data_IF_245025021155
#
_entry.id   IF_245025021155
#
_cell.length_a   1.000
_cell.length_b   1.000
_cell.length_c   1.000
_cell.angle_alpha   90.00
_cell.angle_beta   90.00
_cell.angle_gamma   90.00
#
_symmetry.space_group_name_H-M   'P 1'
#
loop_
_entity.id
_entity.type
_entity.pdbx_description
1 polymer ?
#
# COMPACT_ATOMS: atom_id res chain seq x y z
N UNK A 1 -20.33 16.96 -5.14
CA UNK A 1 -19.03 18.02 -5.84
C UNK A 1 -18.53 17.30 -6.85
N UNK A 2 -17.90 17.95 -8.12
CA UNK A 2 -17.55 17.07 -9.38
C UNK A 2 -16.12 16.82 -9.20
N UNK A 3 -14.97 15.81 -9.44
CA UNK A 3 -13.49 15.98 -9.27
C UNK A 3 -13.54 15.55 -10.77
N UNK A 4 -12.51 16.57 -11.64
CA UNK A 4 -11.81 17.01 -12.69
C UNK A 4 -11.01 15.65 -12.92
N UNK A 5 -10.56 14.71 -12.67
CA UNK A 5 -10.16 13.59 -13.16
C UNK A 5 -8.54 13.82 -14.40
N UNK A 6 -8.97 14.82 -14.87
CA UNK A 6 -7.53 15.25 -16.30
C UNK A 6 -7.22 16.25 -15.40
N UNK A 7 -7.60 17.45 -14.62
CA UNK A 7 -6.90 18.26 -14.08
C UNK A 7 -5.84 18.12 -12.99
N UNK A 8 -6.88 16.74 -11.83
CA UNK A 8 -6.00 15.70 -10.96
C UNK A 8 -4.67 15.71 -11.48
N UNK A 9 -4.40 14.54 -12.58
CA UNK A 9 -3.51 13.74 -13.35
C UNK A 9 -3.03 14.73 -13.38
N UNK A 10 -3.28 15.82 -14.01
CA UNK A 10 -1.93 17.03 -14.52
C UNK A 10 -1.34 17.70 -13.46
N UNK A 11 -1.66 17.88 -12.69
CA UNK A 11 -1.45 18.57 -11.38
C UNK A 11 -0.73 17.55 -10.44
N UNK A 12 -0.89 16.25 -10.32
CA UNK A 12 -0.13 15.06 -10.13
C UNK A 12 1.20 15.10 -10.92
N UNK A 13 1.25 15.13 -12.46
CA UNK A 13 2.06 14.72 -13.53
C UNK A 13 3.14 16.44 -12.62
N UNK A 14 2.78 17.29 -13.09
CA UNK A 14 3.29 18.69 -12.88
C UNK A 14 4.02 18.50 -11.65
N UNK A 15 4.04 18.12 -10.30
CA UNK A 15 4.28 18.04 -9.14
C UNK A 15 5.54 16.86 -9.57
N UNK A 16 4.98 15.70 -10.15
CA UNK A 16 5.84 14.72 -9.95
C UNK A 16 7.12 15.22 -10.99
N UNK A 17 6.99 16.09 -11.61
CA UNK A 17 8.05 16.56 -12.87
C UNK A 17 9.29 17.34 -12.17
N UNK A 18 9.25 17.99 -10.76
CA UNK A 18 9.82 18.17 -10.20
C UNK A 18 10.63 17.56 -9.24
N UNK A 19 10.58 16.23 -9.44
CA UNK A 19 11.71 15.21 -9.26
C UNK A 19 12.32 14.62 -10.12
N UNK A 20 13.40 14.23 -10.09
CA UNK A 20 14.28 13.34 -11.38
C UNK A 20 13.46 11.87 -11.70
N UNK A 21 12.81 12.21 -12.77
CA UNK A 21 12.04 11.11 -13.91
C UNK A 21 12.94 10.11 -13.72
N UNK A 22 14.27 10.45 -14.02
CA UNK A 22 15.27 8.73 -14.21
C UNK A 22 15.82 8.16 -13.20
N UNK A 23 15.04 8.24 -12.35
CA UNK A 23 15.78 8.02 -10.08
C UNK A 23 14.77 6.64 -10.58
N UNK A 24 14.58 5.31 -10.55
CA UNK A 24 13.91 4.56 -10.75
C UNK A 24 13.17 4.50 -9.43
N UNK A 25 13.62 4.89 -8.26
CA UNK A 25 12.25 5.04 -7.25
C UNK A 25 11.13 6.34 -7.52
N UNK A 26 11.67 7.25 -8.27
CA UNK A 26 10.45 8.00 -8.50
C UNK A 26 9.54 7.99 -9.58
N UNK A 27 10.42 6.90 -10.57
CA UNK A 27 9.45 6.39 -11.19
C UNK A 27 8.73 5.26 -11.15
N UNK A 28 9.20 4.32 -10.30
CA UNK A 28 7.94 3.16 -9.00
C UNK A 28 7.38 4.00 -8.88
N UNK A 29 7.29 5.85 -7.44
CA UNK A 29 6.35 5.74 -6.77
C UNK A 29 4.87 6.63 -7.74
N UNK A 30 5.35 6.86 -9.23
CA UNK A 30 5.02 7.48 -10.13
C UNK A 30 3.49 6.26 -10.52
N UNK A 31 4.37 5.35 -10.97
CA UNK A 31 3.50 4.25 -11.25
C UNK A 31 2.54 3.27 -10.48
N UNK A 32 3.08 3.21 -9.02
CA UNK A 32 2.31 3.24 -8.25
C UNK A 32 0.83 3.89 -7.51
N UNK A 33 1.26 5.36 -7.69
CA UNK A 33 0.19 5.96 -7.69
C UNK A 33 -0.56 5.63 -8.16
N UNK A 34 -0.23 5.56 -9.77
CA UNK A 34 -1.89 5.58 -10.92
C UNK A 34 -2.58 4.26 -10.61
N UNK A 35 -1.59 3.04 -10.38
CA UNK A 35 -2.39 1.81 -9.89
C UNK A 35 -3.15 1.86 -9.07
N UNK A 36 -2.93 2.64 -7.64
CA UNK A 36 -3.60 3.29 -6.49
C UNK A 36 -4.52 3.59 -6.68
N UNK A 37 -4.75 4.30 -7.09
CA UNK A 37 -6.04 5.45 -7.94
C UNK A 37 -7.04 4.92 -8.69
N UNK A 38 -6.42 3.70 -9.50
CA UNK A 38 -7.13 2.64 -10.44
C UNK A 38 -7.81 1.84 -9.48
N UNK A 39 -7.35 1.45 -8.55
CA UNK A 39 -7.64 0.54 -7.71
C UNK A 39 -8.87 0.91 -6.64
N UNK A 40 -8.62 2.04 -6.29
CA UNK A 40 -9.62 2.73 -5.32
C UNK A 40 -10.97 3.01 -5.93
N UNK A 41 -10.79 3.41 -7.61
CA UNK A 41 -11.85 3.53 -7.96
C UNK A 41 -12.58 2.50 -8.48
N UNK A 42 -12.05 1.09 -8.71
CA UNK A 42 -12.78 -0.41 -8.81
C UNK A 42 -13.45 -0.71 -7.50
N UNK A 43 -12.67 -0.85 -6.43
CA UNK A 43 -13.01 -1.15 -5.13
C UNK A 43 -14.49 0.04 -5.11
N UNK A 44 -14.23 1.38 -4.88
CA UNK A 44 -16.08 2.58 -4.84
C UNK A 44 -16.77 1.98 -5.75
N UNK A 45 -16.38 1.44 -7.38
CA UNK A 45 -17.18 0.94 -8.04
C UNK A 45 -18.23 -0.58 -7.31
N UNK A 46 -17.26 -1.49 -7.08
CA UNK A 46 -18.01 -2.52 -6.56
C UNK A 46 -18.68 -2.54 -5.50
N UNK A 47 -18.80 -1.45 -4.53
CA UNK A 47 -19.66 -0.78 -3.63
C UNK A 47 -20.75 -0.23 -3.68
N UNK A 48 -20.98 0.42 -5.21
CA UNK A 48 -22.16 0.46 -6.07
C UNK A 48 -21.94 1.85 -5.40
N UNK A 49 -21.03 2.96 -4.93
CA UNK A 49 -20.58 4.38 -4.88
C UNK A 49 -21.67 5.27 -5.73
N UNK A 50 -22.10 6.21 -5.39
CA UNK A 50 -22.26 7.34 -6.29
C UNK A 50 -21.03 7.76 -7.14
N UNK A 51 -20.69 7.97 -8.65
CA UNK A 51 -20.11 8.08 -9.53
C UNK A 51 -18.39 9.58 -9.38
N UNK A 52 -19.61 9.98 -8.68
CA UNK A 52 -18.64 11.28 -7.65
C UNK A 52 -18.19 11.00 -6.18
N UNK A 53 -18.23 9.61 -5.79
CA UNK A 53 -17.82 9.50 -4.81
C UNK A 53 -16.66 8.31 -5.03
N UNK A 54 -16.81 7.44 -6.54
CA UNK A 54 -15.90 6.54 -6.93
C UNK A 54 -14.78 7.64 -7.70
N UNK A 55 -14.69 9.23 -8.07
CA UNK A 55 -14.13 9.82 -8.38
C UNK A 55 -13.19 10.46 -7.04
N UNK A 56 -14.21 10.90 -5.85
CA UNK A 56 -13.16 11.00 -5.11
C UNK A 56 -12.35 10.02 -4.13
N UNK A 57 -13.08 8.76 -4.47
CA UNK A 57 -11.98 7.63 -4.14
C UNK A 57 -10.65 7.14 -5.09
N UNK A 58 -10.79 7.73 -6.58
CA UNK A 58 -9.76 7.73 -7.33
C UNK A 58 -8.71 8.70 -6.62
N UNK A 59 -9.33 9.75 -6.73
CA UNK A 59 -8.66 11.28 -6.00
C UNK A 59 -7.34 10.75 -5.06
N UNK A 60 -7.99 10.13 -3.90
CA UNK A 60 -7.39 10.06 -2.92
C UNK A 60 -6.26 9.35 -2.84
N UNK A 61 -6.32 7.67 -4.04
CA UNK A 61 -5.23 7.17 -4.51
C UNK A 61 -4.33 7.67 -5.19
N UNK A 62 -4.58 9.35 -5.96
CA UNK A 62 -3.61 9.96 -6.65
C UNK A 62 -2.60 11.25 -5.60
N UNK A 63 -3.36 11.09 -3.99
CA UNK A 63 -3.17 11.97 -3.35
C UNK A 63 -2.08 11.10 -2.09
N UNK A 64 -2.25 10.10 -1.87
CA UNK A 64 -1.78 9.31 -1.00
C UNK A 64 -0.06 9.64 -0.54
N UNK A 65 0.53 9.52 -1.64
CA UNK A 65 1.98 9.39 -1.33
C UNK A 65 2.61 10.67 -2.30
N UNK A 66 2.27 11.67 -2.56
CA UNK A 66 3.02 12.84 -2.67
C UNK A 66 3.76 13.03 -1.81
N UNK A 67 3.74 12.96 -0.74
CA UNK A 67 5.06 13.19 0.30
C UNK A 67 6.33 12.31 0.50
N UNK A 68 5.84 11.26 -0.71
CA UNK A 68 7.11 10.57 -0.66
C UNK A 68 8.02 11.24 -1.65
N UNK A 69 7.74 12.01 -2.66
CA UNK A 69 8.86 12.52 -3.56
C UNK A 69 9.61 13.48 -2.85
N UNK A 70 9.08 14.28 -1.90
CA UNK A 70 10.07 15.07 -0.81
C UNK A 70 10.72 14.06 0.35
N UNK A 71 10.33 13.31 0.67
CA UNK A 71 11.06 12.27 1.57
C UNK A 71 11.72 11.57 0.68
N UNK A 72 12.13 11.25 -0.54
CA UNK A 72 13.12 10.99 -1.18
C UNK A 72 13.89 11.69 -1.51
N UNK A 73 13.59 13.47 -1.96
CA UNK A 73 14.30 14.20 -2.02
C UNK A 73 15.57 14.66 -1.26
N UNK A 74 14.75 14.34 0.18
CA UNK A 74 15.37 14.99 1.46
C UNK A 74 16.30 14.33 2.01
N UNK A 75 15.41 12.62 2.03
CA UNK A 75 16.69 11.78 2.85
C UNK A 75 17.06 10.57 1.74
N UNK A 76 16.96 10.81 0.93
CA UNK A 76 17.01 9.58 -0.37
C UNK A 76 16.59 7.46 -0.10
N UNK A 77 15.49 7.89 0.88
CA UNK A 77 15.09 6.86 1.40
C UNK A 77 13.69 6.85 1.44
N UNK A 78 13.14 5.73 1.36
CA UNK A 78 11.08 5.72 1.83
C UNK A 78 10.89 4.54 3.30
N UNK A 79 11.98 4.84 3.78
CA UNK A 79 11.88 4.06 5.00
C UNK A 79 11.56 4.92 5.93
N UNK A 80 10.26 5.39 6.80
CA UNK A 80 9.72 6.37 7.76
C UNK A 80 10.85 6.60 8.81
N UNK A 81 11.44 4.93 9.43
CA UNK A 81 11.60 5.08 10.46
C UNK A 81 13.43 5.39 10.11
N UNK A 82 13.97 5.73 9.31
CA UNK A 82 15.06 5.97 8.80
C UNK A 82 14.93 7.97 8.57
N UNK A 83 13.93 8.39 8.63
CA UNK A 83 13.68 9.74 7.82
C UNK A 83 12.59 10.16 8.78
N UNK A 84 10.76 10.70 8.15
CA UNK A 84 10.20 10.77 8.71
C UNK A 84 8.29 10.21 8.37
N UNK A 85 7.57 9.95 9.15
CA UNK A 85 6.45 9.94 8.27
C UNK A 85 5.82 10.94 7.33
N UNK A 86 5.84 9.98 5.81
CA UNK A 86 5.40 9.72 4.73
C UNK A 86 4.03 10.11 4.56
N UNK A 87 3.30 10.15 4.95
CA UNK A 87 1.92 10.09 5.00
C UNK A 87 1.76 11.84 5.96
N UNK A 88 2.59 11.65 6.67
CA UNK A 88 2.44 13.12 7.13
C UNK A 88 3.29 14.57 6.16
N UNK A 89 4.04 13.78 5.55
CA UNK A 89 4.71 14.69 4.70
C UNK A 89 3.20 15.15 3.16
N UNK A 90 2.91 13.88 2.91
CA UNK A 90 1.98 14.04 2.19
C UNK A 90 0.73 15.15 2.69
N UNK A 91 0.24 15.01 3.94
CA UNK A 91 -0.98 15.76 4.39
C UNK A 91 -0.17 17.23 4.31
N UNK A 92 0.84 17.64 4.97
CA UNK A 92 2.19 18.72 4.76
C UNK A 92 1.86 19.47 3.19
N UNK A 93 2.43 18.37 2.31
CA UNK A 93 2.16 19.32 1.34
C UNK A 93 0.91 19.64 0.84
N UNK A 94 0.08 18.70 0.96
CA UNK A 94 -1.34 18.70 0.03
C UNK A 94 -1.86 19.84 1.39
N UNK A 95 -2.20 20.33 1.98
CA UNK A 95 -3.04 21.01 2.75
C UNK A 95 -2.26 22.02 3.67
N UNK A 96 -0.98 21.49 4.11
CA UNK A 96 -0.43 22.92 4.67
C UNK A 96 0.08 23.88 4.31
N UNK A 97 0.77 23.38 3.01
CA UNK A 97 1.56 23.94 1.90
C UNK A 97 -0.02 24.44 0.72
N UNK A 98 -1.57 23.82 1.39
CA UNK A 98 -2.29 24.20 0.20
C UNK A 98 -2.33 23.92 -1.36
N UNK A 99 -0.96 23.07 -1.84
CA UNK A 99 -1.22 22.21 -3.16
C UNK A 99 -2.50 21.24 -3.08
N UNK A 100 -3.63 21.40 -2.22
CA UNK A 100 -4.40 20.49 -2.47
C UNK A 100 -5.56 20.89 -3.63
N UNK A 101 -5.07 22.25 -3.72
CA UNK A 101 -5.76 23.45 -4.66
C UNK A 101 -5.93 23.19 -6.37
N UNK A 102 -4.19 22.66 -6.31
CA UNK A 102 -4.03 22.23 -7.72
C UNK A 102 -4.54 21.04 -8.49
N UNK A 103 -5.47 20.19 -7.38
CA UNK A 103 -6.62 18.79 -7.66
C UNK A 103 -7.55 18.90 -7.71
N UNK A 104 -8.20 20.34 -6.97
CA UNK A 104 -9.65 20.08 -6.38
C UNK A 104 -9.82 21.96 -6.17
N UNK A 105 -10.68 22.49 -6.63
CA UNK A 105 -11.34 23.89 -5.95
C UNK A 105 -11.95 23.62 -4.86
N UNK A 106 -13.27 22.55 -4.98
CA UNK A 106 -14.11 22.59 -3.75
C UNK A 106 -13.32 21.83 -2.33
N UNK A 107 -13.44 22.64 -1.43
CA UNK A 107 -12.78 22.43 0.01
C UNK A 107 -13.46 21.23 0.87
N UNK A 108 -15.43 20.97 0.17
CA UNK A 108 -15.86 20.12 1.05
C UNK A 108 -15.28 18.82 1.23
N UNK A 109 -14.14 18.00 0.81
CA UNK A 109 -13.92 16.86 0.76
C UNK A 109 -12.47 17.40 1.61
N UNK A 110 -12.00 18.17 1.60
CA UNK A 110 -10.73 18.03 2.39
C UNK A 110 -10.59 17.49 3.98
N UNK A 111 -11.30 17.45 4.52
CA UNK A 111 -11.44 16.81 5.74
C UNK A 111 -11.32 15.53 5.82
N UNK A 112 -12.18 14.94 5.40
CA UNK A 112 -12.04 12.98 4.42
C UNK A 112 -10.69 12.87 3.73
N UNK A 113 -10.25 13.47 3.11
CA UNK A 113 -9.32 13.49 1.95
C UNK A 113 -7.77 13.81 2.94
N UNK A 114 -7.52 14.63 3.84
CA UNK A 114 -6.69 14.84 4.92
C UNK A 114 -6.62 13.74 5.48
N UNK A 115 -7.75 13.28 6.47
CA UNK A 115 -7.79 12.15 7.21
C UNK A 115 -6.97 10.98 6.53
N UNK A 116 -7.91 10.87 5.05
CA UNK A 116 -7.44 9.25 4.29
C UNK A 116 -5.97 9.07 3.74
N UNK A 117 -5.38 10.08 3.68
CA UNK A 117 -3.96 10.75 3.19
C UNK A 117 -3.24 10.07 4.59
N UNK A 118 -3.86 10.94 5.69
CA UNK A 118 -3.24 10.65 6.73
C UNK A 118 -3.02 9.28 7.70
N UNK A 119 -3.59 8.77 7.33
CA UNK A 119 -3.84 7.00 7.94
C UNK A 119 -3.99 6.02 7.27
N UNK A 120 -3.76 6.09 5.79
CA UNK A 120 -3.32 4.91 4.98
C UNK A 120 -2.34 4.01 4.55
N UNK A 121 -1.18 4.50 5.86
CA UNK A 121 0.03 3.56 6.50
C UNK A 121 -0.11 3.59 7.66
N UNK A 122 -1.05 3.44 8.40
CA UNK A 122 -1.09 3.66 9.51
C UNK A 122 -1.56 2.17 10.01
N UNK A 123 -0.95 1.39 11.13
CA UNK A 123 -1.84 0.37 11.28
C UNK A 123 -2.95 -0.14 11.78
N UNK A 124 -3.27 0.24 12.35
CA UNK A 124 -4.72 0.48 12.65
C UNK A 124 -5.50 2.40 12.60
N UNK A 125 -7.05 1.88 12.05
CA UNK A 125 -7.59 3.21 12.27
C UNK A 125 -8.03 3.73 13.24
N UNK A 126 -8.31 5.17 13.64
CA UNK A 126 -9.15 5.47 14.97
C UNK A 126 -10.30 5.49 14.91
N UNK A 127 -10.56 4.80 16.17
CA UNK A 127 -11.85 4.44 16.15
C UNK A 127 -13.20 5.32 15.93
N UNK A 128 -12.84 6.74 16.19
CA UNK A 128 -13.80 7.81 16.61
C UNK A 128 -13.93 8.66 14.83
N UNK A 129 -14.22 7.31 13.78
CA UNK A 129 -13.97 8.04 12.99
C UNK A 129 -15.59 7.65 12.58
N UNK A 130 -15.91 8.94 11.46
CA UNK A 130 -17.38 8.51 10.87
C UNK A 130 -17.64 7.91 9.97
N UNK A 131 -18.40 6.97 9.35
CA UNK A 131 -18.40 5.91 8.14
C UNK A 131 -17.52 6.23 7.11
N UNK A 132 -18.42 7.32 6.80
CA UNK A 132 -18.33 7.90 5.32
C UNK A 132 -16.18 8.07 5.28
N UNK A 133 -15.98 8.69 6.05
CA UNK A 133 -14.50 9.36 6.50
C UNK A 133 -13.78 7.70 6.32
N UNK A 134 -14.25 6.28 7.44
CA UNK A 134 -13.82 5.12 7.62
C UNK A 134 -13.97 4.18 6.17
N UNK A 135 -15.23 4.60 5.92
CA UNK A 135 -15.08 3.93 4.19
C UNK A 135 -14.29 4.22 2.96
N UNK A 136 -13.57 5.19 3.06
CA UNK A 136 -12.64 6.02 2.11
C UNK A 136 -11.13 5.64 2.85
N UNK A 137 -10.84 5.76 3.94
CA UNK A 137 -9.96 5.15 4.43
C UNK A 137 -9.49 3.54 4.29
N UNK A 138 -10.63 2.64 4.25
CA UNK A 138 -10.83 1.45 3.78
C UNK A 138 -10.40 1.32 2.91
N UNK A 139 -10.93 1.81 1.77
CA UNK A 139 -10.98 1.95 0.06
C UNK A 139 -9.29 2.01 -0.13
N UNK A 140 -8.90 3.17 0.59
CA UNK A 140 -7.37 3.37 -0.09
C UNK A 140 -6.51 2.31 0.87
N UNK A 141 -7.14 2.54 1.62
CA UNK A 141 -5.87 1.22 2.70
C UNK A 141 -6.07 0.19 1.75
N UNK A 142 -7.02 -0.47 1.08
CA UNK A 142 -7.02 -1.81 0.36
C UNK A 142 -5.98 -1.85 -1.20
N UNK A 143 -6.45 -0.80 -1.72
CA UNK A 143 -5.84 -0.21 -3.10
C UNK A 143 -4.09 -0.25 -2.52
N UNK A 144 -3.65 0.40 -1.74
CA UNK A 144 -2.48 0.63 -1.52
C UNK A 144 -1.49 -0.99 -1.47
N UNK A 145 -2.20 -1.63 -0.04
CA UNK A 145 -1.94 -2.99 0.35
C UNK A 145 -1.71 -4.17 -0.86
N UNK A 146 -2.95 -3.65 -1.61
CA UNK A 146 -3.34 -4.95 -2.74
C UNK A 146 -1.55 -4.41 -3.62
N UNK A 147 -1.30 -3.35 -4.44
CA UNK A 147 -0.56 -2.71 -5.31
C UNK A 147 0.88 -2.68 -4.26
N UNK A 148 1.45 -2.98 -3.32
CA UNK A 148 2.51 -3.14 -2.40
C UNK A 148 2.81 -4.65 -2.73
N UNK A 149 2.05 -5.35 -2.73
CA UNK A 149 2.10 -6.93 -3.46
C UNK A 149 2.92 -7.05 -4.47
N UNK A 150 2.50 -6.32 -5.41
CA UNK A 150 2.97 -5.75 -6.47
C UNK A 150 4.58 -5.66 -6.88
N UNK A 151 4.62 -4.42 -5.89
CA UNK A 151 5.94 -3.88 -6.17
C UNK A 151 6.99 -4.24 -5.60
N UNK A 152 6.99 -5.16 -4.17
CA UNK A 152 7.42 -6.43 -3.67
C UNK A 152 7.74 -7.72 -4.36
N UNK A 153 7.48 -7.88 -5.52
CA UNK A 153 7.54 -8.70 -7.05
C UNK A 153 8.31 -8.36 -8.04
N UNK A 154 7.94 -7.19 -8.38
CA UNK A 154 8.70 -6.06 -9.72
C UNK A 154 9.82 -5.92 -9.26
N UNK A 155 10.12 -5.23 -8.18
CA UNK A 155 11.46 -4.85 -7.29
C UNK A 155 11.88 -6.46 -6.79
N UNK A 156 13.33 -6.90 -6.91
CA UNK A 156 14.13 -7.36 -6.16
C UNK A 156 14.33 -7.56 -4.62
N UNK A 157 13.90 -8.16 -4.37
CA UNK A 157 13.08 -8.10 -2.49
C UNK A 157 14.88 -7.36 -1.99
N UNK A 158 16.13 -8.10 -2.26
CA UNK A 158 17.36 -7.63 -2.16
C UNK A 158 17.46 -5.93 -1.73
N UNK A 159 17.12 -5.20 -2.96
CA UNK A 159 16.75 -4.14 -2.94
C UNK A 159 15.69 -3.38 -1.70
N UNK A 160 14.60 -4.08 -2.05
CA UNK A 160 13.44 -3.61 -1.02
C UNK A 160 14.15 -3.26 0.44
N UNK A 161 14.53 -4.43 0.46
CA UNK A 161 15.07 -5.24 1.81
C UNK A 161 16.21 -4.61 2.89
N UNK A 162 17.01 -4.03 1.30
CA UNK A 162 18.40 -4.00 1.69
C UNK A 162 19.44 -4.86 2.57
N UNK A 163 19.23 -6.33 1.69
CA UNK A 163 19.94 -6.93 2.13
C UNK A 163 20.83 -7.79 0.88
N UNK A 164 22.05 -9.19 1.31
CA UNK A 164 22.33 -9.48 -0.24
C UNK A 164 21.47 -10.79 -0.23
N UNK A 165 21.45 -11.30 -1.20
CA UNK A 165 21.09 -12.47 -1.90
C UNK A 165 21.31 -13.71 -0.90
N UNK A 166 22.45 -13.83 -0.90
CA UNK A 166 22.78 -14.58 0.24
C UNK A 166 22.34 -14.74 1.91
N UNK A 167 22.25 -13.58 2.12
CA UNK A 167 21.69 -13.34 3.84
C UNK A 167 19.89 -13.56 3.37
N UNK A 168 19.45 -12.90 2.40
CA UNK A 168 17.81 -13.48 1.81
C UNK A 168 17.97 -14.60 1.57
N UNK A 169 18.35 -15.86 1.29
CA UNK A 169 18.48 -17.28 0.77
C UNK A 169 18.40 -18.06 2.00
N UNK A 170 19.21 -17.45 3.05
CA UNK A 170 20.12 -18.50 4.36
C UNK A 170 18.83 -18.05 5.53
N UNK A 171 18.14 -16.97 5.35
CA UNK A 171 16.92 -16.14 6.25
C UNK A 171 16.00 -17.17 6.96
N UNK A 172 16.36 -17.54 8.28
CA UNK A 172 15.02 -18.20 8.95
C UNK A 172 13.89 -17.41 8.77
N UNK A 173 12.41 -18.00 8.98
CA UNK A 173 11.09 -16.80 9.96
C UNK A 173 10.98 -17.15 10.85
N UNK A 174 10.78 -15.63 11.65
CA UNK A 174 11.14 -15.81 13.25
C UNK A 174 9.62 -16.72 13.54
N UNK A 175 9.92 -17.56 14.85
CA UNK A 175 8.70 -18.29 15.08
C UNK A 175 7.14 -16.85 15.29
N UNK A 176 7.46 -15.64 16.26
CA UNK A 176 6.62 -14.89 16.45
C UNK A 176 6.26 -13.99 15.11
N UNK A 177 6.44 -14.16 13.80
CA UNK A 177 6.26 -13.88 12.78
C UNK A 177 5.09 -14.90 12.21
N UNK A 178 5.42 -16.33 12.07
CA UNK A 178 4.71 -17.38 12.05
C UNK A 178 3.73 -17.31 12.82
N UNK A 179 3.25 -16.97 14.20
CA UNK A 179 2.20 -17.37 15.24
C UNK A 179 0.65 -15.62 14.69
N UNK A 180 1.39 -14.63 14.54
CA UNK A 180 0.90 -13.87 13.97
C UNK A 180 0.04 -14.12 12.47
N UNK A 181 1.00 -14.43 11.63
CA UNK A 181 0.36 -14.67 10.46
C UNK A 181 -0.44 -16.06 10.74
N UNK A 182 -0.54 -17.13 11.37
CA UNK A 182 -1.70 -17.83 11.61
C UNK A 182 -2.85 -17.54 12.14
N UNK A 183 -2.66 -16.62 13.13
CA UNK A 183 -3.47 -15.85 13.72
C UNK A 183 -3.94 -14.96 13.16
N UNK A 184 -4.08 -15.06 11.63
CA UNK A 184 -4.29 -14.06 10.40
C UNK A 184 -4.52 -12.68 10.78
N UNK A 185 -3.45 -11.90 11.04
CA UNK A 185 -3.09 -10.81 11.61
C UNK A 185 -1.82 -10.08 10.69
N UNK A 186 -2.21 -8.92 10.33
CA UNK A 186 -1.17 -8.47 9.94
C UNK A 186 0.30 -8.34 11.02
N UNK A 187 1.48 -9.05 10.33
CA UNK A 187 2.68 -8.70 11.13
C UNK A 187 3.02 -7.62 11.18
N UNK A 188 3.37 -7.39 12.38
CA UNK A 188 4.08 -5.95 13.37
C UNK A 188 5.69 -5.90 12.52
N UNK A 189 5.99 -4.62 12.25
CA UNK A 189 7.64 -4.60 12.39
C UNK A 189 8.39 -5.21 13.13
N UNK A 190 7.78 -5.00 14.31
CA UNK A 190 8.31 -5.05 15.54
C UNK A 190 8.64 -6.35 16.09
N UNK A 191 8.38 -7.30 15.27
CA UNK A 191 8.12 -8.62 15.33
C UNK A 191 9.62 -9.27 14.52
N UNK A 192 9.87 -8.73 13.47
CA UNK A 192 10.55 -9.15 12.40
C UNK A 192 11.86 -9.18 12.65
N UNK A 193 12.65 -9.99 12.46
CA UNK A 193 14.13 -9.78 13.04
C UNK A 193 14.69 -10.78 11.84
N UNK A 194 14.21 -11.24 10.97
CA UNK A 194 14.92 -11.73 9.91
C UNK A 194 14.59 -11.06 8.31
N UNK A 195 15.34 -11.28 7.22
CA UNK A 195 14.80 -10.66 5.83
C UNK A 195 13.84 -11.78 5.67
N UNK A 196 13.65 -12.81 5.71
CA UNK A 196 12.39 -13.72 5.28
C UNK A 196 11.29 -13.04 5.75
N UNK A 197 10.81 -12.37 7.39
CA UNK A 197 9.60 -12.25 7.47
C UNK A 197 9.29 -10.90 7.11
N UNK A 198 10.01 -10.21 6.29
CA UNK A 198 9.19 -9.10 5.33
C UNK A 198 8.46 -9.58 3.97
N UNK A 199 8.95 -10.97 3.76
CA UNK A 199 8.25 -11.31 2.35
C UNK A 199 6.66 -11.91 3.15
N UNK A 200 6.94 -12.82 4.71
CA UNK A 200 5.53 -12.79 4.90
C UNK A 200 4.71 -11.89 5.91
N UNK A 201 5.84 -10.60 6.27
CA UNK A 201 5.20 -9.28 6.25
C UNK A 201 3.95 -8.73 5.58
N UNK A 202 4.66 -8.85 4.32
CA UNK A 202 3.90 -8.46 3.22
C UNK A 202 2.99 -9.27 3.07
N UNK A 203 2.76 -10.82 2.34
CA UNK A 203 1.53 -11.19 2.50
C UNK A 203 0.57 -11.43 3.11
N UNK A 204 0.43 -10.91 4.55
CA UNK A 204 -0.02 -11.00 6.15
C UNK A 204 -0.57 -9.58 5.44
N UNK A 205 -0.79 -8.89 4.48
CA UNK A 205 -1.24 -7.57 4.46
C UNK A 205 -2.68 -8.09 4.23
N UNK A 206 -3.11 -9.23 3.10
CA UNK A 206 -4.36 -10.03 3.11
C UNK A 206 -5.33 -9.79 4.19
N UNK A 207 -5.09 -9.80 5.25
CA UNK A 207 -5.72 -10.16 6.49
C UNK A 207 -6.26 -8.52 6.80
N UNK A 208 -6.17 -7.86 6.49
CA UNK A 208 -6.28 -6.53 6.51
C UNK A 208 -7.63 -5.81 5.12
N UNK A 209 -7.29 -6.85 4.56
CA UNK A 209 -8.23 -5.97 3.20
C UNK A 209 -9.64 -6.32 3.95
N UNK A 210 -10.59 -4.86 3.23
CA UNK A 210 -11.60 -5.02 4.00
C UNK A 210 -12.80 -5.25 3.25
N UNK A 211 -12.60 -5.42 1.57
CA UNK A 211 -13.43 -5.68 0.92
C UNK A 211 -13.48 -7.17 -0.19
N UNK A 212 -14.39 -7.46 -0.18
CA UNK A 212 -14.46 -9.06 -1.50
C UNK A 212 -13.73 -9.08 -2.54
N UNK A 213 -14.22 -7.06 -2.95
CA UNK A 213 -13.32 -7.08 -4.48
C UNK A 213 -12.18 -6.73 -4.25
N UNK A 214 -10.99 -6.46 -2.66
CA UNK A 214 -10.19 -6.19 -2.63
C UNK A 214 -9.67 -7.67 -2.97
N UNK A 215 -10.05 -8.74 -2.24
CA UNK A 215 -9.42 -10.36 -2.74
C UNK A 215 -9.50 -10.47 -3.48
N UNK A 216 -10.58 -10.42 -4.80
CA UNK A 216 -10.97 -10.68 -5.97
C UNK A 216 -9.80 -10.09 -6.41
N UNK A 217 -9.35 -8.85 -6.51
CA UNK A 217 -8.38 -8.43 -7.18
C UNK A 217 -6.60 -9.26 -7.08
N UNK A 218 -6.71 -9.14 -5.55
CA UNK A 218 -5.52 -10.55 -5.07
C UNK A 218 -5.36 -11.55 -5.97
N UNK A 219 -6.19 -12.58 -6.12
CA UNK A 219 -6.48 -13.24 -6.50
C UNK A 219 -6.11 -13.26 -7.85
N UNK A 220 -6.96 -12.61 -8.92
CA UNK A 220 -6.71 -12.32 -9.92
C UNK A 220 -5.63 -11.41 -10.70
N UNK A 221 -4.57 -10.99 -9.79
CA UNK A 221 -3.48 -10.63 -10.12
C UNK A 221 -2.26 -11.45 -9.73
N UNK A 222 -2.27 -12.25 -9.04
CA UNK A 222 -1.38 -13.47 -8.56
C UNK A 222 -0.33 -13.04 -8.08
N UNK A 223 -0.22 -11.54 -7.73
CA UNK A 223 1.44 -10.95 -7.15
C UNK A 223 1.03 -11.78 -5.79
N UNK A 224 0.55 -11.78 -5.06
CA UNK A 224 0.95 -12.34 -3.97
C UNK A 224 1.09 -14.11 -3.55
N UNK A 225 0.89 -14.63 -5.09
CA UNK A 225 1.28 -16.14 -4.97
C UNK A 225 2.80 -16.18 -5.54
N UNK A 226 2.87 -15.13 -6.22
CA UNK A 226 4.70 -14.51 -6.68
C UNK A 226 5.70 -14.00 -5.81
N UNK A 227 4.86 -13.43 -5.16
CA UNK A 227 5.73 -12.75 -3.60
C UNK A 227 5.69 -14.58 -2.43
N UNK A 228 5.05 -15.12 -2.56
CA UNK A 228 5.14 -16.92 -2.26
C UNK A 228 6.30 -17.78 -2.22
N UNK A 229 6.72 -17.71 -3.90
CA UNK A 229 7.82 -18.10 -4.50
C UNK A 229 9.39 -18.28 -4.37
N UNK A 230 9.33 -17.32 -3.37
CA UNK A 230 10.65 -17.20 -2.10
C UNK A 230 11.70 -18.15 -2.39
N UNK A 231 12.71 -17.88 -3.25
CA UNK A 231 13.59 -19.06 -3.03
C UNK A 231 14.39 -18.26 -1.66
N UNK A 232 14.71 -19.91 -1.49
CA UNK A 232 15.45 -20.24 -0.21
C UNK A 232 15.79 -21.31 -0.12
N UNK A 233 17.70 -21.31 0.44
CA UNK A 233 18.24 -22.69 0.52
C UNK A 233 18.09 -22.97 2.10
N UNK A 234 17.31 -22.61 2.39
CA UNK A 234 16.65 -22.99 4.14
C UNK A 234 15.90 -23.93 4.29
N UNK A 235 15.80 -24.75 4.31
CA UNK A 235 14.70 -25.85 4.37
C UNK A 235 13.56 -25.56 5.29
N UNK A 236 13.77 -25.08 6.41
CA UNK A 236 13.12 -24.72 7.22
C UNK A 236 12.08 -23.77 6.99
N UNK A 237 12.67 -22.84 6.38
CA UNK A 237 12.14 -21.40 5.86
C UNK A 237 11.08 -21.82 4.51
N UNK A 238 11.63 -22.83 3.69
CA UNK A 238 11.12 -23.56 1.99
C UNK A 238 9.93 -24.40 2.96
N UNK A 239 9.63 -24.85 3.83
CA UNK A 239 8.38 -25.43 4.86
C UNK A 239 7.68 -24.36 4.84
N UNK A 240 7.84 -23.45 5.73
CA UNK A 240 7.22 -22.48 6.10
C UNK A 240 6.63 -21.73 5.29
N UNK A 241 7.02 -21.45 3.78
CA UNK A 241 6.42 -21.04 2.95
C UNK A 241 5.82 -21.94 2.43
N UNK A 242 5.57 -23.07 2.45
CA UNK A 242 4.61 -23.51 1.33
C UNK A 242 3.66 -23.66 2.44
N UNK A 243 3.72 -23.98 4.01
CA UNK A 243 3.01 -23.98 4.83
C UNK A 243 2.29 -22.69 4.60
N UNK A 244 2.37 -21.89 4.29
CA UNK A 244 1.87 -20.18 4.41
C UNK A 244 0.92 -20.13 2.97
N UNK A 245 1.72 -20.77 1.83
CA UNK A 245 0.75 -20.81 1.05
C UNK A 245 -0.63 -21.64 0.99
N UNK A 246 -0.64 -22.76 1.66
CA UNK A 246 -1.16 -23.75 1.98
C UNK A 246 -2.67 -23.25 2.75
N UNK A 247 -2.11 -22.19 3.71
CA UNK A 247 -2.91 -20.85 4.65
C UNK A 247 -3.69 -20.27 3.87
N UNK A 248 -2.83 -19.58 3.16
CA UNK A 248 -3.70 -18.66 2.61
C UNK A 248 -4.79 -19.07 1.39
N UNK A 249 -4.47 -20.16 0.46
CA UNK A 249 -5.57 -20.97 -0.27
C UNK A 249 -6.59 -21.30 0.59
N UNK A 250 -6.67 -21.91 2.01
CA UNK A 250 -7.86 -22.16 2.46
C UNK A 250 -8.30 -20.58 2.81
N UNK A 251 -7.64 -19.65 3.76
CA UNK A 251 -8.16 -18.69 4.37
C UNK A 251 -9.22 -17.94 3.27
N UNK A 252 -8.53 -17.25 1.62
CA UNK A 252 -9.04 -16.69 0.42
C UNK A 252 -10.31 -17.70 -0.06
N UNK A 253 -10.44 -19.15 -0.22
CA UNK A 253 -11.74 -19.82 -0.39
C UNK A 253 -12.77 -19.81 0.52
N UNK A 254 -12.38 -19.56 2.05
CA UNK A 254 -13.30 -18.76 3.09
C UNK A 254 -13.79 -18.00 3.01
N UNK A 255 -13.35 -16.77 2.29
CA UNK A 255 -13.60 -15.57 2.49
C UNK A 255 -14.74 -15.31 1.02
N UNK A 256 -14.53 -16.34 -0.41
CA UNK A 256 -15.33 -16.31 -1.49
C UNK A 256 -16.65 -17.34 -1.15
N UNK A 257 -16.84 -17.84 -0.15
CA UNK A 257 -17.87 -18.76 0.29
C UNK A 257 -19.25 -17.76 0.75
#
# INVERSE_FOLDING_TARGET
MKIDRARAQKAFADYAAHYNAADAKVKLKIDHTYRVAALCARIAQSLALPPEDVDLAWLSGILHDVGRFEQLRRYNTFIDAQSVSHAALSVAVLFDEGRIRDYLDDAGADALLRTAVEWHSAFRLPEALDDRTRLFCQILRDADKIDILRVNVEIPMEEIYNVSTAALRRSPVTPAVLDAFYAHHCVLHSLKQYPADNAVGHASLVFELCYPESLRIVDEQGWLWRLLDFKTDNPDTAAAFAAIRDELHHWLHAQSA
#
